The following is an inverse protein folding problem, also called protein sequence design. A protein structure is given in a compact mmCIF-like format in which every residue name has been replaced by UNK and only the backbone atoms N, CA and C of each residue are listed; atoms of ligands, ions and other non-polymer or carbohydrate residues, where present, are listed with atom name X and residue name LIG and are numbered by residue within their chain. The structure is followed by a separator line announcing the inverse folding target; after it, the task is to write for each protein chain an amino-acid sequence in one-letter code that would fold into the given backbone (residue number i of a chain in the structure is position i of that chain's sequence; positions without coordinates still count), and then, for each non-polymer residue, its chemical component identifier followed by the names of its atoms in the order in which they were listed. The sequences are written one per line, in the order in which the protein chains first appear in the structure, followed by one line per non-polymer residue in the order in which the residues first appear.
data_IF_391565866251
#
_entry.id   IF_391565866251
#
_cell.length_a   1.000
_cell.length_b   1.000
_cell.length_c   1.000
_cell.angle_alpha   90.00
_cell.angle_beta   90.00
_cell.angle_gamma   90.00
#
_symmetry.space_group_name_H-M   'P 1'
#
loop_
_entity.id
_entity.type
_entity.pdbx_description
1 polymer ?
#
# COMPACT_ATOMS: atom_id res chain seq x y z
N UNK A 1 4.59 -4.62 14.12
CA UNK A 1 4.59 -3.73 13.05
C UNK A 1 5.73 -4.29 11.93
N UNK A 2 6.27 -5.08 11.08
CA UNK A 2 6.86 -5.43 10.01
C UNK A 2 7.25 -4.48 8.98
N UNK A 3 7.93 -3.29 8.98
CA UNK A 3 8.16 -2.70 8.62
C UNK A 3 9.06 -3.03 7.60
N UNK A 4 9.02 -2.94 5.83
CA UNK A 4 9.62 -3.69 5.08
C UNK A 4 10.29 -2.84 3.65
N UNK A 5 11.24 -2.09 3.64
CA UNK A 5 12.19 -1.12 3.25
C UNK A 5 12.08 -2.35 1.85
N UNK A 6 12.22 -1.63 0.69
CA UNK A 6 12.17 -2.19 -0.64
C UNK A 6 13.51 -1.05 -1.83
N UNK A 7 14.67 -0.77 -1.35
CA UNK A 7 15.31 0.18 -2.10
C UNK A 7 15.02 0.20 -3.54
N UNK A 8 14.87 1.41 -4.08
CA UNK A 8 14.90 1.51 -5.74
C UNK A 8 15.40 2.61 -5.51
N UNK A 9 15.80 2.71 -7.05
CA UNK A 9 16.88 3.91 -7.33
C UNK A 9 16.95 5.55 -6.92
N UNK A 10 15.84 5.82 -6.30
CA UNK A 10 15.47 6.37 -5.92
C UNK A 10 15.01 7.27 -4.57
N UNK A 11 14.70 6.07 -3.67
CA UNK A 11 14.30 5.91 -2.48
C UNK A 11 13.99 4.90 -2.12
N UNK A 12 13.90 4.78 -0.62
CA UNK A 12 12.94 2.87 -0.11
C UNK A 12 11.33 3.12 0.05
N UNK A 13 11.26 1.92 -0.63
CA UNK A 13 9.68 1.99 -0.72
C UNK A 13 9.25 1.12 0.99
N UNK A 14 9.12 1.94 2.17
CA UNK A 14 8.55 1.32 3.09
C UNK A 14 7.05 0.64 3.20
N UNK A 15 7.43 -0.67 2.77
CA UNK A 15 6.09 -1.51 3.44
C UNK A 15 5.12 -1.65 4.68
N UNK A 16 4.78 -1.05 5.39
CA UNK A 16 4.16 -0.66 6.50
C UNK A 16 2.99 -2.06 6.59
N UNK A 17 3.33 -3.36 6.72
CA UNK A 17 2.14 -4.68 6.96
C UNK A 17 1.61 -4.30 8.25
N UNK A 18 0.24 -3.46 7.79
CA UNK A 18 -0.62 -2.83 8.79
C UNK A 18 -1.80 -4.39 9.13
N UNK A 19 -1.57 -5.44 8.19
CA UNK A 19 -2.25 -6.41 7.88
C UNK A 19 -3.62 -6.37 7.23
N UNK A 20 -4.49 -7.47 6.73
CA UNK A 20 -5.67 -7.24 6.12
C UNK A 20 -6.90 -6.56 7.19
N UNK A 21 -7.49 -5.97 6.39
CA UNK A 21 -8.99 -5.88 6.66
C UNK A 21 -10.25 -5.35 5.94
N UNK A 22 -11.27 -5.74 5.88
CA UNK A 22 -12.54 -5.40 5.51
C UNK A 22 -13.80 -4.65 6.03
N UNK A 23 -14.22 -3.65 4.91
CA UNK A 23 -15.63 -3.06 5.06
C UNK A 23 -15.32 -2.20 5.94
N UNK A 24 -14.23 -1.42 6.08
CA UNK A 24 -13.91 0.04 7.65
C UNK A 24 -14.00 0.96 6.70
N UNK A 25 -14.06 1.87 7.46
CA UNK A 25 -14.26 3.49 7.62
C UNK A 25 -12.49 3.81 7.50
N UNK A 26 -12.21 4.48 5.63
CA UNK A 26 -11.06 4.24 5.96
C UNK A 26 -10.34 5.68 6.01
N UNK A 27 -10.79 6.61 7.07
CA UNK A 27 -10.50 7.43 7.64
C UNK A 27 -10.35 7.21 8.78
N UNK A 28 -10.82 6.58 9.65
CA UNK A 28 -10.92 6.01 11.04
C UNK A 28 -9.92 4.95 11.16
N UNK A 29 -9.58 4.33 9.91
CA UNK A 29 -8.12 3.35 10.23
C UNK A 29 -7.62 3.87 9.83
N UNK A 30 -6.90 4.23 8.77
CA UNK A 30 -5.63 5.26 8.84
C UNK A 30 -5.83 6.06 9.91
N UNK A 31 -6.47 6.98 10.44
CA UNK A 31 -6.08 7.59 12.16
C UNK A 31 -6.24 6.73 13.31
N UNK A 32 -6.30 5.04 13.02
CA UNK A 32 -6.11 4.25 14.33
C UNK A 32 -4.65 3.98 13.73
N UNK A 33 -3.98 3.52 12.61
CA UNK A 33 -2.96 3.29 12.03
C UNK A 33 -2.03 4.45 12.36
N UNK A 34 -1.91 5.67 12.16
CA UNK A 34 -1.04 6.55 13.07
C UNK A 34 -1.04 6.96 14.64
N UNK A 35 -2.37 6.25 15.05
CA UNK A 35 -2.10 6.66 16.69
C UNK A 35 -1.33 4.98 17.09
N UNK A 36 -1.59 4.45 16.60
CA UNK A 36 -1.18 2.86 17.31
C UNK A 36 0.58 3.10 16.99
N UNK A 37 0.70 3.32 15.42
CA UNK A 37 2.44 3.38 15.66
C UNK A 37 3.24 3.88 16.49
N UNK A 38 2.71 5.33 16.64
CA UNK A 38 2.90 6.56 17.41
C UNK A 38 3.25 6.09 19.08
N UNK A 39 2.26 5.12 18.97
CA UNK A 39 1.85 4.96 20.89
C UNK A 39 2.93 3.74 20.48
N UNK A 40 3.33 2.71 19.50
CA UNK A 40 3.86 1.73 19.71
C UNK A 40 5.80 2.47 19.78
N UNK A 41 6.14 3.25 18.65
CA UNK A 41 6.93 4.07 19.06
C UNK A 41 7.45 4.37 20.25
N UNK A 42 6.17 5.10 20.80
CA UNK A 42 6.58 5.99 22.21
C UNK A 42 6.96 5.12 23.49
N UNK A 43 6.58 3.90 23.68
CA UNK A 43 6.62 2.73 24.50
C UNK A 43 7.79 1.82 23.99
N UNK A 44 8.25 2.10 23.17
CA UNK A 44 9.90 1.26 22.65
C UNK A 44 11.09 2.27 23.17
N UNK A 45 10.58 3.64 23.97
CA UNK A 45 11.40 4.66 23.96
C UNK A 45 12.37 5.23 22.78
N UNK A 46 11.74 5.42 21.54
CA UNK A 46 12.20 6.06 20.45
C UNK A 46 11.76 7.50 20.77
N UNK A 47 13.29 8.57 20.52
CA UNK A 47 13.06 9.65 20.75
C UNK A 47 12.37 10.34 20.05
N UNK A 48 11.64 11.05 20.39
CA UNK A 48 10.59 12.03 20.08
C UNK A 48 10.77 13.66 19.89
N UNK A 49 10.98 14.47 18.80
CA UNK A 49 11.45 15.60 19.64
C UNK A 49 10.58 16.66 20.28
N UNK A 50 9.26 16.45 20.08
CA UNK A 50 8.35 17.10 21.11
C UNK A 50 8.17 16.25 22.31
N UNK A 51 8.61 15.33 22.83
CA UNK A 51 8.43 15.02 23.94
C UNK A 51 9.37 13.99 25.17
N UNK A 52 9.87 14.49 25.73
CA UNK A 52 10.94 14.03 26.87
C UNK A 52 10.50 12.88 26.79
N UNK A 53 11.51 11.58 26.81
CA UNK A 53 11.25 10.56 27.45
C UNK A 53 11.22 10.74 28.71
N UNK A 54 9.98 9.01 29.00
CA UNK A 54 9.68 9.31 30.41
C UNK A 54 9.91 7.59 30.98
N UNK A 55 10.63 6.95 31.95
CA UNK A 55 10.22 5.79 32.95
C UNK A 55 9.07 5.65 32.66
N UNK A 56 7.80 6.45 32.76
CA UNK A 56 6.60 5.76 33.21
C UNK A 56 5.59 5.54 31.48
N UNK A 57 5.63 4.42 31.16
CA UNK A 57 4.57 3.98 29.74
C UNK A 57 3.63 4.37 30.18
N UNK A 58 2.87 4.78 30.80
CA UNK A 58 1.36 5.63 30.69
C UNK A 58 1.64 6.67 30.37
N UNK A 59 2.54 7.84 30.93
CA UNK A 59 3.09 8.87 30.10
C UNK A 59 3.71 9.01 28.47
N UNK A 60 4.42 7.71 28.63
CA UNK A 60 4.61 7.67 27.01
C UNK A 60 3.38 7.14 25.64
N UNK A 61 2.60 6.33 26.38
CA UNK A 61 1.49 6.10 26.19
C UNK A 61 0.48 7.15 25.64
N UNK A 62 0.33 8.20 26.88
CA UNK A 62 -0.21 9.40 26.02
C UNK A 62 0.09 10.55 25.10
N UNK A 63 1.47 10.53 25.41
CA UNK A 63 2.61 11.33 24.06
C UNK A 63 2.33 10.43 22.98
N UNK A 64 1.83 9.13 23.00
CA UNK A 64 1.95 8.59 21.25
C UNK A 64 0.65 8.71 21.45
N UNK A 65 -0.40 8.62 22.23
CA UNK A 65 -1.62 8.93 21.62
C UNK A 65 -1.91 10.37 20.77
N UNK A 66 -1.44 11.23 21.41
CA UNK A 66 -1.23 12.86 21.18
C UNK A 66 -0.56 13.13 19.69
N UNK A 67 0.54 12.40 19.65
CA UNK A 67 1.30 12.56 18.80
C UNK A 67 1.04 11.96 17.28
N UNK A 68 0.23 10.80 17.53
CA UNK A 68 -0.20 9.78 16.30
C UNK A 68 -1.65 11.03 16.09
N UNK A 69 -2.34 11.15 16.88
CA UNK A 69 -3.77 12.00 16.11
C UNK A 69 -3.38 13.45 15.88
N UNK A 70 -2.26 14.09 16.25
CA UNK A 70 -1.82 15.21 15.70
C UNK A 70 -0.66 14.70 14.35
N UNK A 71 -0.87 13.73 13.55
CA UNK A 71 -0.03 13.45 12.48
C UNK A 71 -0.91 13.22 11.67
N UNK A 72 -1.71 12.44 12.09
CA UNK A 72 -2.85 12.24 11.03
C UNK A 72 -3.47 13.59 11.09
N UNK A 73 -4.06 14.16 11.74
CA UNK A 73 -4.88 15.40 11.40
C UNK A 73 -4.36 16.01 10.36
N UNK A 74 -2.97 16.22 10.26
CA UNK A 74 -1.72 17.25 9.63
C UNK A 74 -1.95 16.27 8.14
N UNK A 75 -1.85 14.52 7.98
CA UNK A 75 -1.88 14.19 7.05
C UNK A 75 -3.42 13.79 6.50
N UNK A 76 -4.34 14.37 7.39
CA UNK A 76 -5.55 14.55 6.94
C UNK A 76 -5.67 15.68 6.31
N UNK A 77 -5.98 16.72 6.91
CA UNK A 77 -5.87 18.13 6.34
C UNK A 77 -5.21 17.98 4.89
N UNK A 78 -3.77 17.88 4.47
CA UNK A 78 -3.00 17.81 3.32
C UNK A 78 -3.28 16.75 1.96
N UNK A 79 -4.15 15.33 2.78
CA UNK A 79 -4.88 14.92 1.53
C UNK A 79 -6.41 15.31 1.50
N UNK A 80 -7.12 15.97 1.79
CA UNK A 80 -8.36 16.30 1.75
C UNK A 80 -8.30 17.36 1.06
N UNK A 81 -6.97 18.20 0.83
CA UNK A 81 -6.74 19.51 -0.07
C UNK A 81 -6.60 19.16 -1.23
N UNK A 82 -5.61 17.95 -1.50
CA UNK A 82 -5.79 17.61 -2.54
C UNK A 82 -6.89 17.56 -3.84
N UNK A 83 -6.45 17.52 -5.05
CA UNK A 83 -7.34 17.90 -6.28
C UNK A 83 -7.01 16.29 -6.63
N UNK A 84 -8.55 15.44 -6.92
CA UNK A 84 -8.77 14.46 -7.36
C UNK A 84 -9.72 14.17 -8.64
N UNK A 85 -9.07 13.79 -9.63
CA UNK A 85 -9.17 13.44 -11.05
C UNK A 85 -11.38 13.59 -10.89
N UNK A 86 -11.53 13.69 -11.78
CA UNK A 86 -13.47 13.98 -11.55
C UNK A 86 -13.27 12.13 -12.37
N UNK A 87 -12.95 11.78 -13.40
CA UNK A 87 -12.63 10.37 -13.69
C UNK A 87 -12.73 9.34 -12.88
N UNK A 88 -12.02 9.49 -11.85
CA UNK A 88 -12.19 8.62 -10.89
C UNK A 88 -13.32 8.31 -10.02
N UNK A 89 -14.34 9.78 -9.96
CA UNK A 89 -15.77 9.21 -9.15
C UNK A 89 -16.42 8.68 -10.25
N UNK A 90 -16.01 9.19 -11.60
CA UNK A 90 -16.75 8.68 -12.80
C UNK A 90 -16.36 6.85 -12.76
N UNK A 91 -15.72 6.60 -12.26
CA UNK A 91 -15.72 4.91 -12.67
C UNK A 91 -16.05 4.42 -11.09
N UNK A 92 -16.94 4.94 -10.11
CA UNK A 92 -17.40 4.39 -9.20
C UNK A 92 -19.11 4.00 -9.73
N UNK A 93 -19.83 5.06 -10.45
CA UNK A 93 -20.96 4.90 -11.13
C UNK A 93 -20.89 4.19 -12.51
N UNK A 94 -19.80 4.32 -12.86
CA UNK A 94 -19.65 3.30 -14.68
C UNK A 94 -19.68 1.71 -14.07
N UNK A 95 -21.09 1.08 -14.72
CA UNK A 95 -20.99 -0.35 -14.84
C UNK A 95 -20.67 -1.35 -15.94
N UNK A 96 -19.81 -0.29 -17.23
CA UNK A 96 -19.76 -0.70 -18.24
C UNK A 96 -18.20 -1.36 -18.48
N UNK A 97 -17.50 -2.22 -18.62
CA UNK A 97 -15.98 -2.41 -18.86
C UNK A 97 -15.27 -1.00 -19.59
N UNK A 98 -15.90 -1.03 -20.96
CA UNK A 98 -15.51 -0.37 -21.74
C UNK A 98 -15.48 1.11 -21.65
N UNK A 99 -16.99 1.82 -20.48
CA UNK A 99 -16.19 3.07 -20.09
C UNK A 99 -15.95 3.44 -19.32
N UNK A 100 -15.47 2.16 -17.78
CA UNK A 100 -14.33 2.33 -16.98
C UNK A 100 -13.09 2.41 -17.67
N UNK A 101 -12.82 2.22 -18.92
CA UNK A 101 -11.66 2.07 -19.54
C UNK A 101 -10.94 2.90 -20.32
N UNK A 102 -12.55 4.24 -20.47
CA UNK A 102 -12.17 5.41 -20.95
C UNK A 102 -11.54 6.47 -20.31
N UNK A 103 -12.74 6.00 -18.93
CA UNK A 103 -12.19 7.11 -17.77
C UNK A 103 -10.87 6.62 -17.50
N UNK A 104 -10.14 5.74 -17.18
CA UNK A 104 -8.86 5.16 -16.69
C UNK A 104 -8.16 5.87 -18.02
N UNK A 105 -8.05 5.75 -19.67
CA UNK A 105 -7.05 6.45 -20.18
C UNK A 105 -7.40 7.64 -20.03
N UNK A 106 -8.10 8.50 -19.80
CA UNK A 106 -8.54 9.88 -19.24
C UNK A 106 -7.29 10.35 -17.84
N UNK A 107 -7.38 9.56 -16.90
CA UNK A 107 -6.62 9.65 -16.14
C UNK A 107 -4.98 9.63 -16.29
N UNK A 108 -4.94 8.14 -17.56
CA UNK A 108 -3.58 7.73 -17.62
C UNK A 108 -2.89 9.24 -18.68
N UNK A 109 -3.45 9.47 -19.57
CA UNK A 109 -3.25 10.89 -20.60
C UNK A 109 -2.94 11.97 -19.60
N UNK A 110 -3.20 12.22 -18.10
CA UNK A 110 -2.66 13.33 -17.23
C UNK A 110 -1.66 12.97 -16.70
N UNK A 111 -1.33 13.65 -15.38
CA UNK A 111 -0.23 13.80 -14.79
C UNK A 111 0.09 12.34 -14.18
N UNK A 112 -0.87 11.26 -14.07
CA UNK A 112 -0.78 9.87 -13.59
C UNK A 112 -1.44 9.87 -12.52
N UNK A 113 -1.46 8.85 -11.40
CA UNK A 113 -2.04 8.74 -10.01
C UNK A 113 -0.43 8.43 -8.90
N UNK A 114 -0.99 9.74 -8.24
CA UNK A 114 0.32 9.10 -6.78
C UNK A 114 -0.66 8.30 -5.92
N UNK A 115 -0.23 7.76 -5.20
CA UNK A 115 -0.62 6.96 -3.62
C UNK A 115 -1.69 8.41 -2.47
N UNK A 116 -1.18 9.62 -2.71
CA UNK A 116 -1.68 10.85 -2.09
C UNK A 116 -2.95 11.33 -2.99
N UNK A 117 -3.24 11.27 -3.72
CA UNK A 117 -3.91 11.36 -4.72
C UNK A 117 -5.11 10.55 -4.47
N UNK A 118 -5.19 9.59 -4.41
CA UNK A 118 -5.70 7.84 -4.63
C UNK A 118 -6.41 7.82 -3.16
N UNK A 119 -5.59 8.15 -1.88
CA UNK A 119 -5.73 8.34 -0.66
C UNK A 119 -7.23 9.19 -0.54
N UNK A 120 -6.81 9.81 -1.04
CA UNK A 120 -7.91 11.42 -1.38
C UNK A 120 -8.85 11.34 -2.09
N UNK A 121 -9.02 10.25 -2.98
CA UNK A 121 -9.80 9.48 -3.87
C UNK A 121 -10.85 8.63 -2.74
N UNK A 122 -10.29 7.89 -2.29
CA UNK A 122 -10.75 6.83 -0.97
C UNK A 122 -11.49 7.40 -0.11
N UNK A 123 -11.23 8.64 0.86
CA UNK A 123 -11.64 9.35 1.80
C UNK A 123 -13.21 9.82 1.40
N UNK A 124 -12.95 10.87 0.31
CA UNK A 124 -14.25 10.88 -0.51
C UNK A 124 -15.40 10.25 -0.59
N UNK A 125 -14.91 9.30 -1.68
CA UNK A 125 -15.41 7.96 -2.01
C UNK A 125 -16.14 6.97 -0.87
N UNK A 126 -15.87 6.76 0.69
CA UNK A 126 -16.59 7.42 2.14
C UNK A 126 -17.30 7.97 1.86
N UNK A 127 -16.77 9.32 2.23
CA UNK A 127 -17.46 10.40 2.55
C UNK A 127 -19.07 10.38 2.04
N UNK A 128 -18.63 10.96 0.13
CA UNK A 128 -19.56 11.66 -0.27
C UNK A 128 -20.34 9.99 -1.23
N UNK A 129 -20.20 8.61 -1.16
CA UNK A 129 -20.41 7.94 -1.97
C UNK A 129 -20.67 6.43 -0.99
N UNK A 130 -20.36 6.68 0.38
CA UNK A 130 -20.59 5.75 1.41
C UNK A 130 -19.61 4.46 0.52
N UNK A 131 -18.83 4.37 0.28
CA UNK A 131 -17.90 3.20 0.10
C UNK A 131 -17.02 2.78 1.07
N UNK A 132 -17.37 1.77 1.56
CA UNK A 132 -15.98 1.28 2.98
C UNK A 132 -14.80 0.88 2.20
N UNK A 133 -13.88 0.60 2.70
CA UNK A 133 -12.58 0.30 2.36
C UNK A 133 -11.76 -1.38 2.84
N UNK A 134 -11.79 -2.45 1.84
CA UNK A 134 -10.70 -3.30 2.53
C UNK A 134 -9.38 -3.45 1.72
N UNK A 135 -8.22 -4.19 2.40
CA UNK A 135 -7.05 -3.86 2.24
C UNK A 135 -6.71 -5.30 2.11
N UNK A 136 -5.97 -6.17 1.60
CA UNK A 136 -5.56 -7.23 1.41
C UNK A 136 -3.57 -6.78 1.07
N UNK A 137 -3.13 -8.05 1.02
CA UNK A 137 -1.87 -7.97 0.68
C UNK A 137 -1.21 -9.54 0.20
N UNK A 138 -0.71 -9.85 -0.14
CA UNK A 138 -0.08 -10.80 -0.23
C UNK A 138 1.24 -10.94 -0.91
N UNK A 139 2.26 -11.97 -0.59
CA UNK A 139 3.98 -12.32 -0.61
C UNK A 139 3.76 -13.67 -1.51
N UNK A 140 4.79 -13.45 -1.79
CA UNK A 140 5.30 -14.82 -2.60
C UNK A 140 6.88 -14.93 -2.64
N UNK A 141 7.72 -15.77 -1.85
CA UNK A 141 8.88 -16.16 -1.75
C UNK A 141 9.32 -16.71 -3.20
N UNK A 142 10.40 -16.50 -3.80
CA UNK A 142 10.92 -17.61 -4.62
C UNK A 142 10.79 -18.77 -4.00
N UNK A 143 10.94 -20.06 -5.28
CA UNK A 143 11.02 -21.39 -4.56
C UNK A 143 12.14 -22.04 -3.94
N UNK A 144 11.67 -22.70 -2.95
CA UNK A 144 12.95 -22.90 -1.47
C UNK A 144 13.33 -22.10 -0.91
N UNK A 145 12.65 -21.07 -0.71
CA UNK A 145 13.25 -19.78 0.46
C UNK A 145 11.93 -19.86 1.26
N UNK A 146 11.98 -19.97 2.71
CA UNK A 146 11.15 -20.12 3.70
C UNK A 146 11.34 -18.42 4.50
N UNK A 147 10.10 -17.70 4.97
CA UNK A 147 9.88 -16.38 5.28
C UNK A 147 10.89 -16.83 7.06
N UNK A 148 10.61 -17.61 7.61
CA UNK A 148 11.06 -18.03 9.11
C UNK A 148 12.64 -17.71 8.89
N UNK A 149 13.29 -18.57 7.71
CA UNK A 149 14.89 -18.52 7.33
C UNK A 149 15.60 -16.77 7.31
N UNK A 150 14.51 -16.26 6.88
CA UNK A 150 15.20 -14.65 6.68
C UNK A 150 15.69 -14.10 8.08
N UNK A 151 16.47 -13.39 8.13
CA UNK A 151 17.06 -12.55 8.95
C UNK A 151 15.90 -11.48 9.70
N UNK A 152 16.36 -10.62 11.05
CA UNK A 152 15.39 -10.00 11.45
C UNK A 152 15.00 -8.33 10.59
N UNK A 153 16.44 -7.92 9.61
CA UNK A 153 16.60 -7.70 8.64
C UNK A 153 17.85 -7.62 7.59
N UNK A 154 17.41 -7.21 6.38
CA UNK A 154 18.53 -7.65 5.53
C UNK A 154 18.40 -6.42 4.58
N UNK A 155 18.79 -5.67 3.37
CA UNK A 155 19.01 -4.57 2.74
C UNK A 155 20.44 -4.83 1.82
N UNK A 156 19.74 -4.75 0.24
CA UNK A 156 20.25 -4.79 -0.67
C UNK A 156 20.82 -3.52 -1.20
N UNK A 157 22.39 -2.93 -1.34
CA UNK A 157 22.58 -1.53 -1.62
C UNK A 157 22.44 -1.36 -3.27
N UNK A 158 23.05 -0.33 -3.57
CA UNK A 158 22.97 -0.01 -4.99
C UNK A 158 24.45 -0.51 -5.51
N UNK A 159 25.39 -0.92 -4.69
CA UNK A 159 26.76 -1.04 -4.92
C UNK A 159 26.07 -2.91 -5.35
N UNK A 160 25.01 -3.04 -5.02
CA UNK A 160 24.75 -4.87 -5.18
C UNK A 160 25.11 -5.46 -4.09
N UNK A 161 25.59 -5.12 -3.08
CA UNK A 161 26.09 -6.03 -2.02
C UNK A 161 24.78 -6.08 -0.85
N UNK A 162 24.85 -7.02 -0.03
CA UNK A 162 23.93 -7.29 1.20
C UNK A 162 24.21 -6.85 2.50
N UNK A 163 23.41 -6.45 2.99
CA UNK A 163 23.69 -6.05 4.43
C UNK A 163 22.32 -7.41 5.38
N UNK A 164 23.32 -7.96 6.43
CA UNK A 164 22.19 -8.46 7.13
C UNK A 164 22.40 -8.22 8.39
N UNK A 165 20.96 -8.40 9.00
CA UNK A 165 20.97 -8.13 11.06
C UNK A 165 20.43 -9.37 11.18
N UNK A 166 21.12 -9.62 12.40
CA UNK A 166 20.60 -10.66 12.60
C UNK A 166 20.37 -12.25 12.63
N UNK A 167 19.89 -13.38 13.09
CA UNK A 167 20.55 -15.01 12.51
C UNK A 167 19.73 -15.26 11.33
N UNK A 168 20.58 -15.95 10.62
CA UNK A 168 19.81 -16.45 9.28
C UNK A 168 20.48 -18.00 9.05
N UNK A 169 19.55 -18.83 8.24
CA UNK A 169 20.24 -20.14 8.01
C UNK A 169 20.54 -19.74 6.25
N UNK A 170 20.11 -18.97 5.38
CA UNK A 170 20.14 -18.72 4.35
C UNK A 170 21.89 -18.28 4.13
N UNK A 171 22.16 -18.09 2.95
CA UNK A 171 23.45 -17.45 2.21
C UNK A 171 22.81 -16.14 1.72
N UNK A 172 24.04 -14.87 1.48
CA UNK A 172 23.89 -13.65 0.76
C UNK A 172 22.96 -14.14 -0.51
N UNK A 173 23.45 -14.43 -0.99
CA UNK A 173 22.89 -14.91 -2.53
C UNK A 173 21.43 -15.17 -1.94
N UNK A 174 20.91 -16.01 -1.13
CA UNK A 174 19.50 -16.81 -1.06
C UNK A 174 18.63 -15.20 -0.85
N UNK A 175 19.45 -14.75 0.10
CA UNK A 175 18.78 -13.65 1.21
C UNK A 175 18.50 -12.15 -0.68
N UNK A 176 19.46 -12.34 -1.11
CA UNK A 176 19.66 -10.85 -1.89
C UNK A 176 18.53 -11.36 -2.96
N UNK A 177 18.64 -12.77 -3.59
CA UNK A 177 17.51 -13.25 -4.63
C UNK A 177 16.21 -13.11 -3.92
N UNK A 178 16.17 -13.86 -2.43
CA UNK A 178 14.50 -13.58 -1.77
C UNK A 178 13.84 -11.73 -1.86
N UNK A 179 14.95 -10.98 -1.65
CA UNK A 179 14.75 -9.22 -1.76
C UNK A 179 14.80 -9.21 -3.17
N UNK A 180 15.06 -9.33 -4.11
CA UNK A 180 15.19 -8.85 -5.70
C UNK A 180 14.19 -9.45 -6.25
N UNK A 181 13.57 -10.71 -5.94
CA UNK A 181 12.45 -11.78 -6.93
C UNK A 181 10.96 -12.01 -5.64
N UNK A 182 11.06 -11.17 -4.68
CA UNK A 182 9.85 -11.33 -4.01
C UNK A 182 8.65 -11.08 -4.82
N UNK A 183 7.66 -11.45 -5.00
CA UNK A 183 6.38 -10.98 -5.28
C UNK A 183 5.55 -10.04 -4.01
N UNK A 184 5.45 -9.03 -3.98
CA UNK A 184 3.98 -8.70 -3.41
C UNK A 184 3.07 -7.97 -4.22
N UNK A 185 2.26 -8.48 -3.65
CA UNK A 185 0.79 -7.55 -4.39
C UNK A 185 0.30 -7.10 -2.59
N UNK A 186 -0.41 -5.65 -3.46
CA UNK A 186 -1.37 -4.96 -2.30
C UNK A 186 -2.93 -5.17 -3.02
N UNK A 187 -3.68 -5.15 -2.34
CA UNK A 187 -5.38 -4.61 -3.28
C UNK A 187 -5.80 -3.69 -1.91
N UNK A 188 -6.43 -2.55 -2.37
CA UNK A 188 -7.22 -1.75 -1.91
C UNK A 188 -8.59 -1.93 -2.75
N UNK A 189 -9.79 -2.08 -2.12
CA UNK A 189 -10.79 -2.70 -2.61
C UNK A 189 -11.77 -1.70 -1.82
N UNK A 190 -12.82 -0.65 -2.67
CA UNK A 190 -13.93 -0.18 -2.53
C UNK A 190 -14.93 -0.51 -2.46
N UNK A 191 -15.91 -0.63 -1.48
CA UNK A 191 -17.21 -1.84 -1.16
C UNK A 191 -18.07 -0.97 -1.39
N UNK A 192 -18.84 -1.02 -1.97
CA UNK A 192 -20.51 -0.75 -1.34
C UNK A 192 -21.71 -1.59 -1.90
N UNK A 193 -22.19 -2.12 -1.05
CA UNK A 193 -22.72 -3.57 -1.14
C UNK A 193 -22.57 -4.52 -2.41
N UNK A 194 -22.99 -4.54 -3.84
CA UNK A 194 -22.77 -5.22 -4.52
C UNK A 194 -21.49 -4.70 -5.85
N UNK A 195 -21.22 -3.37 -5.75
CA UNK A 195 -20.38 -2.87 -6.23
C UNK A 195 -19.12 -2.98 -5.49
N UNK A 196 -18.08 -2.72 -6.41
CA UNK A 196 -16.81 -3.27 -5.73
C UNK A 196 -16.14 -2.62 -6.84
N UNK A 197 -14.56 -1.33 -6.79
CA UNK A 197 -13.50 -1.35 -7.26
C UNK A 197 -12.77 -1.24 -6.64
N UNK A 198 -11.58 -2.16 -7.54
CA UNK A 198 -10.19 -2.62 -6.67
C UNK A 198 -8.77 -2.23 -7.50
N UNK A 199 -7.91 -1.43 -6.57
CA UNK A 199 -6.78 -0.47 -7.26
C UNK A 199 -5.79 -1.53 -6.68
N UNK A 200 -4.69 -1.95 -7.52
CA UNK A 200 -3.83 -3.36 -7.31
C UNK A 200 -2.71 -3.20 -7.48
N UNK A 201 -1.87 -2.67 -6.83
CA UNK A 201 -0.04 -2.58 -6.98
C UNK A 201 0.56 -3.72 -6.29
N UNK A 202 1.31 -3.89 -7.89
CA UNK A 202 2.14 -5.42 -7.77
C UNK A 202 3.93 -4.60 -7.43
N UNK A 203 4.72 -5.62 -6.91
CA UNK A 203 5.91 -5.46 -7.10
C UNK A 203 6.51 -4.73 -8.08
N UNK A 204 6.24 -5.73 -9.72
CA UNK A 204 6.80 -5.13 -10.92
C UNK A 204 5.93 -3.93 -11.84
N UNK A 205 4.60 -3.74 -11.23
CA UNK A 205 4.28 -2.75 -11.98
C UNK A 205 4.71 -1.42 -11.18
N UNK A 206 4.17 -1.12 -9.87
CA UNK A 206 5.22 -0.24 -9.45
C UNK A 206 6.48 -0.20 -9.56
N UNK A 207 7.03 -1.02 -9.70
CA UNK A 207 8.52 -0.92 -10.63
C UNK A 207 9.10 -0.43 -11.63
N UNK A 208 7.82 -0.38 -12.38
CA UNK A 208 8.01 -0.05 -14.15
C UNK A 208 8.89 -1.77 -14.80
N UNK A 209 8.79 -2.67 -14.37
CA UNK A 209 9.19 -3.86 -14.90
C UNK A 209 8.97 -4.60 -15.45
N UNK A 210 7.34 -4.47 -15.83
CA UNK A 210 6.76 -4.80 -16.54
C UNK A 210 7.15 -4.45 -18.27
N UNK A 211 7.30 -5.26 -18.95
CA UNK A 211 7.58 -5.16 -20.45
C UNK A 211 6.71 -3.95 -21.40
N UNK A 212 7.58 -3.17 -21.68
CA UNK A 212 6.93 -1.78 -22.46
C UNK A 212 6.43 -0.64 -21.51
N UNK A 213 6.09 -1.21 -20.42
CA UNK A 213 5.15 -0.21 -19.28
C UNK A 213 5.71 0.40 -18.29
N UNK A 214 5.80 1.51 -18.66
CA UNK A 214 6.56 2.67 -16.86
C UNK A 214 5.54 1.68 -15.99
N UNK A 215 6.10 2.76 -14.55
CA UNK A 215 5.79 2.56 -13.26
C UNK A 215 3.80 2.40 -13.36
N UNK A 216 3.11 1.85 -12.69
CA UNK A 216 1.43 1.70 -13.11
C UNK A 216 0.80 1.03 -11.97
N UNK A 217 -0.31 1.23 -11.70
CA UNK A 217 -0.85 0.23 -10.80
C UNK A 217 -2.22 -0.39 -11.90
N UNK A 218 -2.53 -1.85 -11.57
CA UNK A 218 -4.10 -2.19 -12.44
C UNK A 218 -5.34 -1.93 -11.59
N UNK A 219 -5.78 -2.04 -11.89
CA UNK A 219 -7.47 -1.52 -11.78
C UNK A 219 -8.36 -2.41 -12.47
N UNK A 220 -9.50 -3.03 -11.20
CA UNK A 220 -10.46 -3.77 -11.79
C UNK A 220 -11.95 -3.68 -10.88
N UNK A 221 -12.72 -4.12 -11.50
CA UNK A 221 -13.84 -3.98 -10.79
C UNK A 221 -15.01 -4.89 -10.75
N UNK A 222 -16.21 -4.69 -9.82
CA UNK A 222 -17.41 -5.58 -10.80
C UNK A 222 -17.64 -5.64 -12.13
N UNK A 223 -17.47 -4.45 -12.86
CA UNK A 223 -18.21 -4.03 -14.60
C UNK A 223 -17.21 -5.48 -15.10
N UNK A 224 -16.18 -5.85 -14.69
CA UNK A 224 -15.32 -7.01 -15.74
C UNK A 224 -15.92 -8.14 -15.22
N UNK A 225 -16.97 -8.12 -14.57
CA UNK A 225 -17.32 -10.25 -14.67
C UNK A 225 -16.73 -10.65 -13.64
N UNK A 226 -15.51 -10.45 -12.88
CA UNK A 226 -15.00 -11.12 -11.86
C UNK A 226 -15.63 -10.69 -10.68
N UNK A 227 -15.60 -11.99 -9.75
CA UNK A 227 -15.61 -12.15 -8.39
C UNK A 227 -14.46 -11.18 -7.74
N UNK A 228 -15.01 -10.27 -6.59
CA UNK A 228 -14.55 -9.85 -5.78
C UNK A 228 -13.68 -11.07 -4.84
N UNK A 229 -14.49 -12.24 -4.57
CA UNK A 229 -13.59 -13.17 -3.77
C UNK A 229 -12.49 -14.02 -4.67
N UNK A 230 -12.54 -14.08 -5.89
CA UNK A 230 -11.20 -14.44 -6.60
C UNK A 230 -10.17 -13.13 -6.63
N UNK A 231 -10.47 -12.63 -6.89
CA UNK A 231 -9.48 -11.33 -6.53
C UNK A 231 -8.61 -11.40 -4.94
N UNK A 232 -9.55 -11.44 -4.09
CA UNK A 232 -8.88 -11.61 -3.17
C UNK A 232 -7.51 -12.74 -2.68
N UNK A 233 -8.38 -13.88 -3.43
CA UNK A 233 -8.05 -15.18 -2.98
C UNK A 233 -6.27 -14.79 -4.03
N UNK A 234 -6.49 -14.52 -5.22
CA UNK A 234 -5.24 -14.18 -5.76
C UNK A 234 -3.74 -13.16 -5.08
N UNK A 235 -4.25 -12.54 -4.97
CA UNK A 235 -3.74 -11.24 -4.15
C UNK A 235 -2.87 -11.86 -2.80
N UNK A 236 -3.58 -12.71 -1.80
CA UNK A 236 -3.12 -13.08 -0.86
C UNK A 236 -1.97 -13.94 -0.89
N UNK A 237 -2.40 -15.04 -2.41
CA UNK A 237 -1.40 -15.91 -2.75
C UNK A 237 -0.30 -15.05 -3.28
N UNK A 238 -0.07 -14.27 -3.59
CA UNK A 238 1.13 -13.19 -4.44
C UNK A 238 1.12 -13.12 -5.59
N UNK A 239 0.02 -13.64 -6.33
CA UNK A 239 0.58 -14.56 -7.35
C UNK A 239 -1.03 -13.95 -8.42
N UNK A 240 -0.97 -12.08 -8.42
CA UNK A 240 -2.16 -11.53 -9.17
C UNK A 240 -1.91 -11.85 -10.80
N UNK A 241 -2.76 -12.40 -11.56
CA UNK A 241 -2.85 -12.96 -12.76
C UNK A 241 -3.87 -12.47 -13.85
N UNK A 242 -5.30 -11.60 -12.93
CA UNK A 242 -6.38 -11.06 -13.77
C UNK A 242 -5.99 -10.51 -14.56
N UNK A 243 -5.76 -10.63 -16.02
CA UNK A 243 -5.30 -10.24 -17.54
C UNK A 243 -6.38 -9.09 -17.20
N UNK A 244 -5.81 -7.67 -16.65
CA UNK A 244 -6.20 -6.57 -16.49
C UNK A 244 -5.35 -5.07 -17.92
N UNK A 245 -5.70 -5.36 -18.87
CA UNK A 245 -5.17 -5.15 -19.84
C UNK A 245 -5.08 -3.29 -19.62
N UNK A 246 -5.62 -2.18 -18.58
CA UNK A 246 -5.28 -1.57 -17.85
C UNK A 246 -4.37 -0.76 -16.99
N UNK A 247 -3.78 0.16 -17.36
CA UNK A 247 -2.79 0.35 -16.41
C UNK A 247 -2.77 1.87 -16.17
N UNK A 248 -3.02 2.26 -14.99
CA UNK A 248 -3.28 3.91 -14.75
C UNK A 248 -1.69 3.95 -14.23
N UNK A 249 -1.23 5.17 -15.02
CA UNK A 249 0.36 5.57 -14.62
C UNK A 249 0.51 5.83 -13.22
N UNK A 250 1.42 5.18 -12.46
CA UNK A 250 1.58 5.47 -10.92
C UNK A 250 3.17 6.17 -11.17
N UNK A 251 2.82 7.57 -10.57
CA UNK A 251 3.84 8.74 -10.08
C UNK A 251 4.18 8.16 -8.44
N UNK A 252 5.78 7.65 -8.47
CA UNK A 252 6.26 7.69 -7.13
C UNK A 252 6.71 8.91 -6.37
N UNK A 253 7.09 9.84 -6.98
CA UNK A 253 7.44 10.96 -6.51
C UNK A 253 7.06 12.13 -7.14
N UNK A 254 6.40 13.27 -6.31
CA UNK A 254 6.07 14.46 -6.94
C UNK A 254 6.96 15.45 -5.47
#
# INVERSE_FOLDING_TARGET
MQVMSIPTEKGSVIVLKNGDYEYVNPIEKVREIYVNSSVQMALKGIKHPRYPESSDPEVNFKHGQEEGLRQFEQHYDEVMSLFVPEELFKLLSLNKKKRQLAEINKIAASDGLTSSVLQAFIYRAYLDHKYTLSMYTGEKLPTGLNAEEFPAAAMVEEDGSTRIWGDTSLNKSQIKNGILQRGFVAARILDKGSLWHCFIYTMNGVNGKELGQGPHIHYISNAWGHERSKVVVQVKAGDYSLNTDNHIPYVRYK
#
